data_IF_137819879794
#
_entry.id   IF_137819879794
#
_cell.length_a   1.000
_cell.length_b   1.000
_cell.length_c   1.000
_cell.angle_alpha   90.00
_cell.angle_beta   90.00
_cell.angle_gamma   90.00
#
_symmetry.space_group_name_H-M   'P 1'
#
loop_
_entity.id
_entity.type
_entity.pdbx_description
1 polymer ?
#
# COMPACT_ATOMS: atom_id res chain seq x y z
N UNK A 1 4.73 77.44 38.51
CA UNK A 1 3.75 77.67 38.52
C UNK A 1 2.65 77.29 38.30
N UNK A 2 1.09 77.45 38.52
CA UNK A 2 0.78 76.59 39.81
C UNK A 2 -0.43 75.74 39.09
N UNK A 3 -0.55 74.77 39.76
CA UNK A 3 -1.57 74.16 40.69
C UNK A 3 -3.14 74.31 39.51
N UNK A 4 -3.79 73.17 39.38
CA UNK A 4 -5.47 73.36 40.17
C UNK A 4 -6.18 71.89 40.50
N UNK A 5 -5.91 71.79 41.52
CA UNK A 5 -7.18 70.33 41.62
C UNK A 5 -8.69 70.96 41.35
N UNK A 6 -9.12 69.83 40.75
CA UNK A 6 -10.68 69.83 41.39
C UNK A 6 -11.31 68.29 41.68
N UNK A 7 -11.98 68.15 42.52
CA UNK A 7 -12.29 66.59 43.01
C UNK A 7 -13.76 66.67 42.83
N UNK A 8 -14.29 65.76 42.61
CA UNK A 8 -15.71 65.45 42.85
C UNK A 8 -16.09 63.92 42.45
N UNK A 9 -16.79 63.20 42.50
CA UNK A 9 -17.60 62.67 43.60
C UNK A 9 -17.76 61.11 43.82
N UNK A 10 -17.95 60.33 44.54
CA UNK A 10 -18.58 58.68 44.45
C UNK A 10 -19.81 58.91 44.02
N UNK A 11 -20.28 57.89 43.22
CA UNK A 11 -21.33 57.50 42.72
C UNK A 11 -21.22 55.93 43.30
N UNK A 12 -21.55 55.05 44.20
CA UNK A 12 -21.41 53.78 44.61
C UNK A 12 -22.78 52.84 43.67
N UNK A 13 -22.51 52.22 42.62
CA UNK A 13 -23.65 51.47 41.83
C UNK A 13 -23.48 49.89 42.38
N UNK A 14 -24.21 49.71 43.23
CA UNK A 14 -24.13 48.24 43.50
C UNK A 14 -24.95 47.68 42.53
N UNK A 15 -24.18 46.93 41.64
CA UNK A 15 -24.45 45.57 40.80
C UNK A 15 -24.99 44.69 41.21
N UNK A 16 -25.97 44.03 41.59
CA UNK A 16 -25.98 42.15 41.80
C UNK A 16 -26.13 41.21 40.58
N UNK A 17 -24.30 40.73 40.42
CA UNK A 17 -24.00 39.89 39.15
C UNK A 17 -24.85 38.35 39.91
N UNK A 18 -25.92 37.73 39.50
CA UNK A 18 -26.73 36.89 38.86
C UNK A 18 -25.58 35.67 38.03
N UNK A 19 -24.86 34.76 39.19
CA UNK A 19 -23.99 33.38 38.42
C UNK A 19 -24.52 32.72 38.13
N UNK A 20 -25.04 32.68 36.93
CA UNK A 20 -25.41 31.63 36.09
C UNK A 20 -24.31 30.55 35.56
N UNK A 21 -24.25 30.14 36.21
CA UNK A 21 -22.92 28.71 36.27
C UNK A 21 -23.60 28.03 34.68
N UNK A 22 -22.88 28.39 34.21
CA UNK A 22 -22.52 27.22 32.58
C UNK A 22 -21.67 26.27 32.88
N UNK A 23 -22.44 24.90 33.13
CA UNK A 23 -21.84 24.00 33.07
C UNK A 23 -20.95 23.49 31.82
N UNK A 24 -19.90 23.66 31.58
CA UNK A 24 -18.96 23.13 30.21
C UNK A 24 -18.68 21.89 30.67
N UNK A 25 -20.09 20.95 29.96
CA UNK A 25 -19.91 19.83 29.66
C UNK A 25 -18.80 19.67 28.47
N UNK A 26 -17.64 19.20 28.93
CA UNK A 26 -16.20 18.58 27.84
C UNK A 26 -17.11 17.24 26.78
N UNK A 27 -17.31 17.61 25.26
CA UNK A 27 -17.52 16.33 25.25
C UNK A 27 -16.22 15.08 25.70
N UNK A 28 -17.11 14.12 26.15
CA UNK A 28 -16.22 12.62 26.39
C UNK A 28 -15.53 12.61 24.77
N UNK A 29 -13.93 13.04 25.11
CA UNK A 29 -12.94 12.50 24.03
C UNK A 29 -13.64 10.99 23.50
N UNK A 30 -14.42 10.53 23.28
CA UNK A 30 -14.64 9.41 21.87
C UNK A 30 -13.15 9.13 22.10
N UNK A 31 -12.95 7.40 22.33
CA UNK A 31 -11.56 6.77 22.05
C UNK A 31 -11.49 7.14 20.24
N UNK A 32 -10.55 7.47 19.83
CA UNK A 32 -10.39 7.48 18.10
C UNK A 32 -10.45 5.62 17.77
N UNK A 33 -11.42 5.78 16.83
CA UNK A 33 -11.66 4.28 15.88
C UNK A 33 -10.27 3.61 16.18
N UNK A 34 -9.87 2.77 16.45
CA UNK A 34 -8.94 2.00 16.54
C UNK A 34 -8.63 1.71 14.44
N UNK A 35 -7.60 2.24 14.39
CA UNK A 35 -7.14 2.22 12.92
C UNK A 35 -7.77 0.40 12.87
N UNK A 36 -8.23 0.00 11.63
CA UNK A 36 -8.49 -1.36 11.07
C UNK A 36 -6.95 -1.78 10.60
N UNK A 37 -6.93 -3.15 10.90
CA UNK A 37 -5.54 -3.57 10.28
C UNK A 37 -5.63 -3.94 9.19
N UNK A 38 -5.21 -3.59 8.36
CA UNK A 38 -4.97 -4.79 6.97
C UNK A 38 -5.16 -6.35 6.86
N UNK A 39 -5.93 -6.32 5.54
CA UNK A 39 -6.23 -7.93 5.46
C UNK A 39 -5.53 -7.95 4.36
N UNK A 40 -5.63 -9.63 4.24
CA UNK A 40 -4.94 -10.10 2.90
C UNK A 40 -5.96 -10.23 1.90
N UNK A 41 -5.58 -11.10 0.92
CA UNK A 41 -6.51 -11.97 -0.44
C UNK A 41 -6.55 -12.93 -0.13
N UNK A 42 -7.79 -13.75 -0.12
CA UNK A 42 -8.02 -15.20 -0.03
C UNK A 42 -7.28 -15.86 -1.13
N UNK A 43 -7.15 -17.13 -1.28
CA UNK A 43 -7.02 -17.76 -2.62
C UNK A 43 -7.94 -18.24 -3.72
N UNK A 44 -9.37 -17.63 -3.39
CA UNK A 44 -10.24 -17.58 -3.87
C UNK A 44 -10.37 -16.02 -5.10
N UNK A 45 -9.36 -14.87 -4.53
CA UNK A 45 -9.11 -13.72 -4.85
C UNK A 45 -8.15 -13.27 -5.97
N UNK A 46 -6.91 -14.90 -6.22
CA UNK A 46 -6.04 -14.87 -7.02
C UNK A 46 -7.19 -15.16 -8.40
N UNK A 47 -6.40 -14.49 -9.93
CA UNK A 47 -6.70 -14.89 -10.67
C UNK A 47 -6.96 -16.52 -10.95
N UNK A 48 -8.02 -16.60 -11.63
CA UNK A 48 -7.89 -18.68 -11.54
C UNK A 48 -7.17 -19.12 -12.35
N UNK A 49 -6.72 -20.24 -11.65
CA UNK A 49 -5.68 -21.48 -12.88
C UNK A 49 -6.40 -22.35 -13.25
N UNK A 50 -6.29 -22.69 -14.45
CA UNK A 50 -7.31 -23.35 -15.33
C UNK A 50 -7.61 -24.85 -14.41
N UNK A 51 -6.91 -25.15 -14.53
CA UNK A 51 -6.29 -26.86 -13.60
C UNK A 51 -5.99 -26.98 -12.39
N UNK A 52 -5.90 -26.18 -11.68
CA UNK A 52 -4.98 -26.26 -10.45
C UNK A 52 -5.84 -25.07 -9.30
N UNK A 53 -6.07 -25.32 -7.89
CA UNK A 53 -6.86 -24.83 -7.03
C UNK A 53 -5.50 -23.63 -6.48
N UNK A 54 -5.64 -22.47 -5.95
CA UNK A 54 -4.95 -21.86 -5.20
C UNK A 54 -4.99 -22.24 -3.86
N UNK A 55 -3.87 -22.19 -3.25
CA UNK A 55 -3.46 -22.47 -1.32
C UNK A 55 -3.04 -21.44 -1.40
N UNK A 56 -3.40 -20.70 -0.15
CA UNK A 56 -3.27 -19.72 0.67
C UNK A 56 -1.94 -19.91 1.47
N UNK A 57 -0.57 -19.83 2.10
CA UNK A 57 -0.04 -19.36 3.24
C UNK A 57 -0.48 -18.86 4.12
N UNK A 58 -0.01 -18.98 5.44
CA UNK A 58 0.03 -17.96 6.50
C UNK A 58 0.28 -16.60 6.26
N UNK A 59 -0.12 -15.26 7.09
CA UNK A 59 0.14 -14.28 6.83
C UNK A 59 1.97 -14.40 7.64
N UNK A 60 2.71 -13.30 7.15
CA UNK A 60 3.85 -13.69 7.91
C UNK A 60 4.40 -12.53 8.35
N UNK A 61 5.34 -12.37 8.62
CA UNK A 61 6.11 -10.66 9.05
C UNK A 61 7.37 -10.80 8.08
N UNK A 62 7.72 -9.91 7.83
CA UNK A 62 8.85 -9.58 7.33
C UNK A 62 8.63 -9.24 5.78
N UNK A 63 9.54 -8.74 5.08
CA UNK A 63 9.81 -8.69 3.43
C UNK A 63 9.69 -10.01 2.49
N UNK A 64 8.89 -10.24 1.80
CA UNK A 64 9.20 -12.02 0.89
C UNK A 64 10.56 -11.79 0.04
N UNK A 65 11.04 -13.09 -0.13
CA UNK A 65 12.23 -13.30 -1.03
C UNK A 65 11.40 -13.30 -3.08
N UNK A 66 10.39 -13.77 -2.41
CA UNK A 66 9.80 -13.49 -3.41
C UNK A 66 9.29 -12.55 -4.67
N UNK A 67 9.54 -11.03 -3.89
CA UNK A 67 9.73 -9.88 -4.78
C UNK A 67 10.98 -9.65 -5.10
N UNK A 68 11.50 -10.12 -4.50
CA UNK A 68 13.55 -9.88 -4.58
C UNK A 68 13.84 -9.53 -5.86
N UNK A 69 13.70 -10.03 -6.66
CA UNK A 69 13.92 -9.94 -8.29
C UNK A 69 13.73 -8.55 -8.71
N UNK A 70 12.17 -7.92 -8.47
CA UNK A 70 11.74 -6.53 -8.68
C UNK A 70 11.87 -5.21 -7.54
N UNK A 71 11.37 -6.14 -6.75
CA UNK A 71 11.11 -4.60 -5.51
C UNK A 71 11.92 -5.41 -4.42
N UNK A 72 12.44 -4.18 -3.69
CA UNK A 72 13.44 -4.79 -2.35
C UNK A 72 13.52 -3.51 -1.64
N UNK A 73 13.93 -3.70 -0.20
CA UNK A 73 13.91 -2.60 1.03
C UNK A 73 15.11 -1.50 1.09
N UNK A 74 15.82 -1.90 0.06
CA UNK A 74 17.06 -0.76 -0.01
C UNK A 74 16.16 0.40 -0.08
N UNK A 75 17.15 0.96 0.91
CA UNK A 75 17.12 2.47 1.27
C UNK A 75 15.77 3.19 1.23
N UNK A 76 14.57 2.08 1.79
CA UNK A 76 13.92 2.27 2.45
C UNK A 76 13.80 2.44 3.94
N UNK A 77 12.70 3.33 4.83
CA UNK A 77 12.75 3.27 6.18
C UNK A 77 11.81 1.43 6.05
N UNK A 78 12.59 1.26 7.93
CA UNK A 78 12.06 -0.09 8.60
C UNK A 78 10.47 -0.06 8.94
N UNK A 79 9.56 -0.42 8.06
CA UNK A 79 8.14 -0.46 8.55
C UNK A 79 7.76 -1.44 8.78
N UNK A 80 6.49 -1.67 8.92
CA UNK A 80 5.79 -2.95 9.59
C UNK A 80 5.31 -3.40 7.91
N UNK A 81 6.31 -4.23 7.17
CA UNK A 81 6.18 -5.48 6.34
C UNK A 81 5.84 -6.64 7.09
N UNK A 82 4.69 -6.93 6.02
CA UNK A 82 3.94 -8.34 6.36
C UNK A 82 3.36 -9.04 4.93
N UNK A 83 3.47 -10.37 4.85
CA UNK A 83 3.04 -10.75 3.44
C UNK A 83 2.41 -12.19 3.76
N UNK A 84 2.04 -12.34 2.74
CA UNK A 84 1.32 -13.97 2.22
C UNK A 84 1.61 -14.19 1.05
N UNK A 85 1.97 -15.57 0.80
CA UNK A 85 2.04 -16.40 -0.37
C UNK A 85 0.92 -17.25 -0.43
N UNK A 86 0.88 -17.39 -1.92
CA UNK A 86 -0.05 -18.30 -2.48
C UNK A 86 0.63 -19.43 -3.62
N UNK A 87 0.12 -20.78 -3.94
CA UNK A 87 0.96 -21.53 -4.63
C UNK A 87 -0.53 -22.16 -5.07
N UNK A 88 -0.25 -23.15 -6.37
CA UNK A 88 -1.03 -24.14 -6.91
C UNK A 88 -0.31 -25.39 -7.07
N UNK A 89 -0.73 -26.08 -6.94
CA UNK A 89 0.00 -27.78 -7.24
C UNK A 89 0.86 -27.68 -8.54
N UNK A 90 0.81 -26.49 -9.24
CA UNK A 90 1.74 -26.71 -10.29
C UNK A 90 2.75 -25.35 -10.18
N UNK A 91 3.25 -24.74 -11.62
CA UNK A 91 3.97 -23.39 -11.20
C UNK A 91 3.51 -22.37 -11.28
N UNK A 92 2.20 -22.18 -10.68
CA UNK A 92 1.56 -20.72 -10.64
C UNK A 92 2.05 -20.43 -9.37
N UNK A 93 2.56 -19.28 -9.09
CA UNK A 93 2.52 -18.55 -7.95
C UNK A 93 1.82 -16.84 -7.83
N UNK A 94 2.39 -16.73 -6.35
CA UNK A 94 2.05 -15.25 -6.30
C UNK A 94 1.92 -15.10 -4.57
N UNK A 95 2.04 -13.79 -4.53
CA UNK A 95 3.06 -13.18 -2.98
C UNK A 95 1.93 -11.75 -3.25
N UNK A 96 1.43 -11.00 -1.91
CA UNK A 96 0.72 -10.20 -1.50
C UNK A 96 1.97 -9.51 -0.50
N UNK A 97 2.33 -8.73 -0.53
CA UNK A 97 3.11 -7.64 0.50
C UNK A 97 2.17 -6.58 1.11
N UNK A 98 2.17 -6.39 2.56
CA UNK A 98 1.18 -4.97 2.69
C UNK A 98 2.10 -4.49 4.08
N UNK A 99 2.66 -3.10 3.47
CA UNK A 99 3.39 -2.24 4.42
C UNK A 99 2.40 -1.22 5.00
N UNK A 100 2.73 -0.89 6.30
CA UNK A 100 1.95 0.21 7.02
C UNK A 100 3.37 1.26 6.95
N UNK A 101 2.84 2.42 6.90
CA UNK A 101 3.74 3.68 7.13
C UNK A 101 3.41 4.69 8.44
N UNK A 102 4.17 5.50 8.65
CA UNK A 102 3.65 6.51 9.95
C UNK A 102 2.72 7.05 9.29
N UNK A 103 2.74 7.49 8.20
CA UNK A 103 2.04 8.83 7.30
C UNK A 103 1.44 8.25 5.79
N UNK A 104 0.42 8.95 5.33
CA UNK A 104 -0.10 8.60 4.19
C UNK A 104 1.24 9.09 3.09
N UNK A 105 1.95 10.20 3.43
CA UNK A 105 2.89 11.02 2.39
C UNK A 105 4.02 10.21 1.98
N UNK A 106 4.38 9.38 3.60
CA UNK A 106 5.58 7.79 3.60
C UNK A 106 4.80 6.79 3.07
N UNK A 107 3.44 6.52 2.94
CA UNK A 107 2.89 5.77 1.82
C UNK A 107 2.68 5.97 0.20
N UNK A 108 2.56 7.13 0.24
CA UNK A 108 2.67 7.99 -1.29
C UNK A 108 4.35 7.72 -1.62
N UNK A 109 4.97 8.04 -1.31
CA UNK A 109 6.63 7.99 -1.93
C UNK A 109 7.22 6.81 -2.00
N UNK A 110 6.58 5.44 -0.51
CA UNK A 110 6.74 3.86 -0.69
C UNK A 110 6.26 3.69 -2.25
N UNK A 111 4.90 4.21 -2.72
CA UNK A 111 4.02 3.02 -3.58
C UNK A 111 5.23 3.52 -4.79
N UNK A 112 5.45 4.88 -4.86
CA UNK A 112 6.06 5.67 -5.76
C UNK A 112 7.74 4.63 -6.13
N UNK A 113 8.22 4.59 -5.19
CA UNK A 113 9.41 3.93 -5.24
C UNK A 113 9.27 2.32 -5.43
N UNK A 114 8.33 1.81 -5.04
CA UNK A 114 8.19 0.76 -5.23
C UNK A 114 7.45 0.35 -7.12
N UNK A 115 6.53 1.25 -7.14
CA UNK A 115 6.37 1.17 -9.25
C UNK A 115 7.58 1.59 -9.72
N UNK A 116 8.30 2.81 -9.69
CA UNK A 116 9.76 2.68 -10.47
C UNK A 116 10.58 1.72 -10.59
N UNK A 117 10.83 1.13 -9.31
CA UNK A 117 11.48 -0.57 -8.97
C UNK A 117 10.99 -1.80 -9.58
N UNK A 118 9.42 -1.80 -10.23
CA UNK A 118 9.19 -2.48 -11.30
C UNK A 118 9.38 -2.16 -11.91
N UNK A 119 8.70 -0.56 -12.51
CA UNK A 119 8.79 -0.06 -14.01
C UNK A 119 10.27 -0.40 -14.77
N UNK A 120 11.37 -0.29 -13.61
CA UNK A 120 13.09 -0.62 -14.05
C UNK A 120 13.52 -1.43 -13.93
N UNK A 121 12.77 -2.92 -13.92
CA UNK A 121 12.64 -4.27 -13.23
C UNK A 121 13.64 -4.80 -14.23
N UNK A 122 13.19 -4.97 -15.43
CA UNK A 122 13.38 -5.82 -17.20
C UNK A 122 14.92 -5.34 -17.36
N UNK A 123 15.11 -3.90 -17.79
CA UNK A 123 16.68 -3.38 -17.89
C UNK A 123 17.53 -3.59 -16.38
N UNK A 124 17.31 -3.63 -15.37
CA UNK A 124 17.81 -4.25 -14.73
C UNK A 124 18.27 -5.75 -14.46
N UNK A 125 17.39 -6.76 -14.74
CA UNK A 125 17.59 -8.14 -15.41
C UNK A 125 18.69 -8.18 -16.01
N UNK A 126 18.50 -7.19 -17.50
CA UNK A 126 19.79 -7.65 -18.67
C UNK A 126 20.74 -7.14 -18.48
N UNK A 127 20.84 -5.88 -17.47
CA UNK A 127 22.58 -5.62 -17.28
C UNK A 127 23.02 -6.38 -15.83
N UNK A 128 21.79 -6.90 -15.59
CA UNK A 128 22.49 -8.07 -14.70
C UNK A 128 23.29 -9.18 -14.97
N UNK A 129 22.50 -9.85 -16.11
CA UNK A 129 22.70 -10.97 -16.05
C UNK A 129 22.60 -10.95 -18.03
N UNK A 130 23.98 -11.32 -18.18
CA UNK A 130 23.91 -11.32 -20.08
C UNK A 130 23.04 -12.65 -20.43
N UNK A 131 23.01 -13.41 -19.72
CA UNK A 131 22.24 -14.57 -20.45
C UNK A 131 20.50 -14.28 -20.17
N UNK A 132 20.01 -13.44 -19.59
CA UNK A 132 18.42 -13.36 -19.67
C UNK A 132 18.07 -12.00 -20.55
N UNK A 133 17.24 -12.26 -21.54
CA UNK A 133 16.52 -11.21 -22.03
C UNK A 133 15.06 -10.93 -21.10
N UNK A 134 15.12 -9.41 -21.00
CA UNK A 134 13.91 -9.46 -20.27
C UNK A 134 12.96 -8.10 -20.79
N UNK A 135 12.00 -8.06 -20.89
CA UNK A 135 10.55 -7.41 -21.52
C UNK A 135 9.44 -6.82 -20.70
N UNK A 136 9.61 -5.21 -20.03
CA UNK A 136 8.68 -4.62 -19.35
C UNK A 136 7.50 -4.42 -20.06
N UNK A 137 6.51 -4.74 -19.51
CA UNK A 137 5.01 -3.76 -19.92
C UNK A 137 3.93 -3.08 -18.83
N UNK A 138 3.43 -2.31 -19.35
CA UNK A 138 2.57 -1.15 -18.58
C UNK A 138 1.34 -1.49 -18.91
N UNK A 139 0.39 -1.84 -17.90
CA UNK A 139 -1.11 -2.37 -18.38
C UNK A 139 -1.95 -1.19 -17.52
N UNK A 140 -1.24 -0.09 -17.09
CA UNK A 140 -2.06 1.22 -16.65
C UNK A 140 -2.44 1.03 -15.55
N UNK A 141 -3.22 2.51 -14.91
CA UNK A 141 -3.47 2.53 -13.75
C UNK A 141 -5.01 2.01 -13.56
N UNK A 142 -5.07 1.74 -12.54
CA UNK A 142 -6.34 1.04 -11.31
C UNK A 142 -7.14 2.72 -10.46
N UNK A 143 -8.95 3.09 -11.01
CA UNK A 143 -9.11 4.03 -10.23
C UNK A 143 -10.01 3.03 -8.79
N UNK A 144 -8.88 2.66 -7.95
CA UNK A 144 -8.98 2.38 -6.65
C UNK A 144 -8.78 2.85 -6.02
N UNK A 145 -9.26 3.33 -4.30
CA UNK A 145 -8.75 4.23 -3.24
C UNK A 145 -8.12 5.39 -3.89
N UNK A 146 -6.62 5.37 -3.58
CA UNK A 146 -5.40 6.34 -3.77
C UNK A 146 -5.14 5.79 -5.17
N UNK A 147 -5.40 5.49 -5.62
CA UNK A 147 -4.65 4.19 -7.02
C UNK A 147 -4.01 3.18 -7.34
N UNK A 148 -4.16 2.34 -8.19
CA UNK A 148 -2.57 1.09 -8.17
C UNK A 148 -2.84 1.16 -9.58
N UNK A 149 -1.15 0.57 -10.02
CA UNK A 149 -0.90 0.11 -10.99
C UNK A 149 -0.18 -0.88 -11.55
N UNK A 150 -0.62 -1.66 -12.80
CA UNK A 150 -0.11 -2.66 -12.77
C UNK A 150 0.61 -2.93 -14.13
N UNK A 151 2.01 -3.92 -13.77
CA UNK A 151 3.07 -3.97 -14.69
C UNK A 151 2.74 -5.61 -15.22
N UNK A 152 3.39 -5.93 -16.15
CA UNK A 152 3.93 -6.95 -16.36
C UNK A 152 6.02 -6.99 -16.93
N UNK A 153 5.91 -8.34 -16.84
CA UNK A 153 7.50 -8.14 -16.58
C UNK A 153 7.70 -10.01 -17.22
N UNK A 154 8.29 -10.17 -18.12
CA UNK A 154 8.48 -11.02 -19.24
C UNK A 154 10.08 -11.46 -19.08
N UNK A 155 10.16 -12.80 -19.29
CA UNK A 155 11.84 -13.10 -18.60
C UNK A 155 12.07 -14.02 -19.62
N UNK A 156 13.15 -14.33 -20.44
CA UNK A 156 13.60 -15.26 -21.10
C UNK A 156 14.95 -15.91 -21.04
N UNK A 157 15.36 -16.87 -20.32
CA UNK A 157 16.68 -17.59 -20.19
C UNK A 157 17.25 -18.02 -21.67
N UNK A 158 18.59 -17.86 -21.94
CA UNK A 158 19.85 -18.74 -22.94
C UNK A 158 19.15 -19.77 -22.84
N UNK A 159 19.03 -20.59 -21.46
CA UNK A 159 18.88 -22.44 -21.57
C UNK A 159 17.34 -22.31 -21.67
N UNK A 160 16.51 -21.67 -22.03
CA UNK A 160 14.87 -21.96 -22.39
C UNK A 160 14.01 -21.87 -20.97
N UNK A 161 14.28 -20.91 -20.35
CA UNK A 161 13.05 -20.82 -18.98
C UNK A 161 12.85 -19.54 -19.41
N UNK A 162 10.94 -19.81 -19.42
CA UNK A 162 10.11 -18.53 -19.99
C UNK A 162 9.40 -18.03 -19.01
N UNK A 163 9.20 -17.21 -18.43
CA UNK A 163 8.55 -16.61 -17.58
C UNK A 163 7.71 -15.91 -17.73
N UNK A 164 6.37 -15.84 -16.72
CA UNK A 164 5.72 -14.49 -16.87
C UNK A 164 5.45 -13.88 -15.67
N UNK A 165 5.73 -12.56 -14.90
CA UNK A 165 5.11 -12.31 -13.80
C UNK A 165 3.96 -11.01 -14.10
N UNK A 166 2.98 -10.78 -13.41
CA UNK A 166 2.33 -9.73 -13.66
C UNK A 166 2.66 -9.08 -11.69
N UNK A 167 2.57 -7.45 -11.94
CA UNK A 167 3.08 -7.07 -10.47
C UNK A 167 2.36 -6.01 -10.53
N UNK A 168 1.78 -5.32 -9.19
CA UNK A 168 1.00 -4.32 -8.88
C UNK A 168 1.87 -3.55 -7.52
N UNK A 169 1.00 -2.30 -7.41
CA UNK A 169 1.38 -1.16 -6.75
C UNK A 169 -0.15 -0.68 -6.47
N UNK A 170 -0.50 -0.88 -5.09
CA UNK A 170 -1.33 0.15 -4.68
C UNK A 170 -1.49 0.59 -3.33
N UNK A 171 -2.31 1.51 -2.63
CA UNK A 171 -2.43 2.11 -1.22
C UNK A 171 -3.90 2.60 -0.75
N UNK A 172 -3.54 2.83 -0.07
CA UNK A 172 -5.18 3.50 0.78
C UNK A 172 -4.33 4.04 2.27
N UNK A 173 -4.77 5.14 1.89
CA UNK A 173 -4.38 5.75 3.13
C UNK A 173 -2.57 5.67 3.66
N UNK A 174 -2.39 5.54 4.64
CA UNK A 174 -1.06 4.90 5.03
C UNK A 174 -0.68 3.75 4.82
N UNK A 175 -1.21 2.67 4.43
CA UNK A 175 -0.68 1.44 3.90
C UNK A 175 -0.34 1.13 2.05
N UNK A 176 0.57 0.61 1.95
CA UNK A 176 0.98 0.13 0.88
C UNK A 176 1.33 -1.29 0.56
N UNK A 177 -0.06 -1.87 -0.75
CA UNK A 177 0.25 -3.59 -1.04
C UNK A 177 1.06 -3.62 -2.23
N UNK A 178 1.77 -4.34 -2.41
CA UNK A 178 2.36 -4.91 -4.01
C UNK A 178 1.63 -6.65 -3.74
N UNK A 179 1.59 -6.86 -4.69
CA UNK A 179 0.68 -8.40 -5.58
C UNK A 179 1.86 -8.44 -6.74
N UNK A 180 2.14 -10.03 -6.42
CA UNK A 180 2.68 -10.27 -7.50
C UNK A 180 2.12 -11.44 -8.01
N UNK A 181 1.67 -12.01 -8.95
CA UNK A 181 1.73 -13.04 -9.84
C UNK A 181 2.38 -13.38 -10.74
N UNK A 182 2.74 -15.18 -11.27
CA UNK A 182 3.83 -15.44 -11.74
C UNK A 182 4.09 -16.68 -12.03
N UNK A 183 4.27 -17.50 -13.16
CA UNK A 183 4.29 -18.71 -13.74
C UNK A 183 4.85 -18.89 -15.14
N UNK A 184 5.41 -20.20 -15.82
CA UNK A 184 5.55 -20.13 -16.64
C UNK A 184 5.02 -19.82 -17.90
N UNK A 185 5.96 -19.12 -19.05
CA UNK A 185 5.05 -18.65 -19.99
C UNK A 185 5.38 -16.52 -20.69
N UNK A 186 5.04 -16.74 -21.23
CA UNK A 186 4.71 -14.91 -22.25
C UNK A 186 3.73 -14.42 -21.29
N UNK A 187 3.36 -12.77 -22.09
CA UNK A 187 2.40 -11.90 -22.04
C UNK A 187 1.05 -12.47 -22.47
N UNK A 188 0.97 -13.73 -23.63
CA UNK A 188 -0.26 -14.59 -23.65
C UNK A 188 -0.79 -14.87 -22.82
N UNK A 189 0.14 -15.15 -21.99
CA UNK A 189 -0.74 -16.42 -20.95
C UNK A 189 -1.10 -15.59 -19.47
N UNK A 190 -0.95 -14.11 -19.18
CA UNK A 190 -0.65 -13.69 -18.22
C UNK A 190 -2.35 -13.41 -18.26
N UNK A 191 -2.92 -13.35 -17.07
CA UNK A 191 -4.50 -13.22 -16.88
C UNK A 191 -4.41 -11.75 -16.28
N UNK A 192 -4.08 -10.87 -17.40
CA UNK A 192 -4.52 -9.39 -17.15
C UNK A 192 -5.56 -9.06 -16.38
N UNK A 193 -6.16 -9.20 -17.01
CA UNK A 193 -7.98 -9.04 -16.34
C UNK A 193 -8.39 -9.15 -15.23
N UNK A 194 -7.95 -10.53 -15.06
CA UNK A 194 -8.14 -11.17 -13.84
C UNK A 194 -7.69 -10.40 -12.50
N UNK A 195 -6.19 -10.56 -12.83
CA UNK A 195 -4.78 -9.56 -12.16
C UNK A 195 -5.58 -8.38 -11.83
N UNK A 196 -6.34 -7.24 -12.57
CA UNK A 196 -6.84 -6.14 -12.24
C UNK A 196 -8.00 -6.32 -10.87
N UNK A 197 -8.66 -7.37 -11.32
CA UNK A 197 -9.61 -7.59 -10.12
C UNK A 197 -9.40 -7.86 -9.05
N UNK A 198 -7.38 -8.79 -8.62
CA UNK A 198 -6.95 -9.24 -7.65
C UNK A 198 -6.62 -7.76 -6.92
N UNK A 199 -5.95 -7.12 -7.73
CA UNK A 199 -5.13 -5.71 -7.55
C UNK A 199 -6.33 -5.16 -6.67
N UNK A 200 -7.13 -4.55 -7.27
CA UNK A 200 -8.44 -4.15 -6.77
C UNK A 200 -9.23 -3.87 -5.12
N UNK A 201 -9.02 -5.39 -5.37
CA UNK A 201 -9.79 -6.61 -4.37
C UNK A 201 -8.08 -6.48 -3.27
N UNK A 202 -6.96 -6.61 -3.48
CA UNK A 202 -5.65 -6.20 -2.45
C UNK A 202 -6.06 -5.14 -1.83
N UNK A 203 -6.10 -3.81 -2.63
CA UNK A 203 -6.08 -2.53 -2.38
C UNK A 203 -7.31 -2.10 -1.69
N UNK A 204 -8.79 -2.52 -1.93
CA UNK A 204 -9.69 -2.50 -0.89
C UNK A 204 -10.19 -3.19 0.49
N UNK A 205 -9.09 -4.08 0.29
CA UNK A 205 -8.78 -4.75 1.80
C UNK A 205 -7.70 -4.08 2.72
N UNK A 206 -6.92 -2.93 2.11
CA UNK A 206 -5.95 -2.18 3.45
C UNK A 206 -7.23 -1.50 4.64
N UNK A 207 -8.26 -1.28 4.42
CA UNK A 207 -8.93 -0.83 5.44
C UNK A 207 -9.97 -0.71 5.44
#
# INVERSE_FOLDING_TARGET
>A
MPMSMRASALTALTVAALAAGTVLTAPAAGAAPKAATPTFLSASQLPPHPTSAWTAGPVTEGFPEALGLCVSTEGVLDYDYRHREFRTDLDTNAVQLTVVTGTAAQAKALAKHYDDLIRTCADRIEKNSADVEADGRDYGTLPVEEGARVRGLHTETSWGANDIALLSVGRDGRTVTVVQWGQMGDFGNAPVAAFKTTTSTAVNKLY
#
